data_IF_510175009274
#
_entry.id   IF_510175009274
#
_cell.length_a   1.000
_cell.length_b   1.000
_cell.length_c   1.000
_cell.angle_alpha   90.00
_cell.angle_beta   90.00
_cell.angle_gamma   90.00
#
_symmetry.space_group_name_H-M   'P 1'
#
loop_
_entity.id
_entity.type
_entity.pdbx_description
1 polymer ?
#
# COMPACT_ATOMS: atom_id res chain seq x y z
N UNK A 1 -10.41 65.74 -14.54
CA UNK A 1 -10.62 65.61 -16.01
C UNK A 1 -11.35 64.33 -16.39
N UNK A 2 -12.59 63.63 -16.57
CA UNK A 2 -12.53 62.23 -17.29
C UNK A 2 -12.15 61.46 -16.77
N UNK A 3 -12.68 60.21 -16.08
CA UNK A 3 -14.20 59.21 -16.33
C UNK A 3 -13.82 58.43 -17.69
N UNK A 4 -13.97 57.40 -17.24
CA UNK A 4 -14.48 55.77 -18.11
C UNK A 4 -14.95 54.43 -17.01
N UNK A 5 -15.74 54.72 -16.47
CA UNK A 5 -16.91 53.64 -16.02
C UNK A 5 -17.07 52.28 -17.40
N UNK A 6 -16.87 51.60 -17.34
CA UNK A 6 -17.33 50.47 -18.33
C UNK A 6 -18.39 49.78 -17.63
N UNK A 7 -19.72 49.89 -18.10
CA UNK A 7 -20.98 49.19 -17.72
C UNK A 7 -20.94 47.49 -18.45
N UNK A 8 -20.75 46.71 -17.70
CA UNK A 8 -21.43 45.63 -18.16
C UNK A 8 -22.77 45.21 -18.01
N UNK A 9 -23.30 44.95 -19.28
CA UNK A 9 -25.12 44.01 -18.86
C UNK A 9 -25.02 43.11 -18.37
N UNK A 10 -26.16 42.29 -17.78
CA UNK A 10 -26.32 41.05 -17.71
C UNK A 10 -26.86 40.70 -18.89
N UNK A 11 -26.53 39.56 -19.40
CA UNK A 11 -27.24 38.31 -20.41
C UNK A 11 -28.40 38.11 -19.78
N UNK A 12 -29.44 38.49 -19.56
CA UNK A 12 -31.37 37.04 -19.26
C UNK A 12 -30.76 36.01 -19.98
N UNK A 13 -30.80 34.50 -19.59
CA UNK A 13 -30.70 33.62 -20.20
C UNK A 13 -32.57 32.99 -19.68
N UNK A 14 -33.27 33.23 -20.99
CA UNK A 14 -34.43 32.49 -20.63
C UNK A 14 -34.34 30.78 -20.84
N UNK A 15 -34.78 30.36 -19.28
CA UNK A 15 -35.21 28.90 -19.35
C UNK A 15 -36.52 28.46 -19.68
N UNK A 16 -36.18 27.99 -20.67
CA UNK A 16 -37.63 27.26 -21.27
C UNK A 16 -37.80 25.68 -20.59
N UNK A 17 -38.47 25.39 -19.45
CA UNK A 17 -39.05 24.54 -18.89
C UNK A 17 -40.05 23.72 -19.90
N UNK A 18 -39.41 22.55 -20.48
CA UNK A 18 -40.47 21.95 -20.93
C UNK A 18 -41.10 20.75 -20.13
N UNK A 19 -42.04 20.49 -19.64
CA UNK A 19 -42.85 19.75 -18.49
C UNK A 19 -42.90 18.52 -19.46
N UNK A 20 -42.11 17.40 -19.40
CA UNK A 20 -42.52 16.26 -19.88
C UNK A 20 -43.07 15.05 -18.94
N UNK A 21 -44.40 14.74 -19.02
CA UNK A 21 -44.69 13.84 -17.99
C UNK A 21 -44.63 12.47 -18.38
N UNK A 22 -43.99 11.59 -18.48
CA UNK A 22 -44.04 10.11 -18.59
C UNK A 22 -44.27 9.72 -17.39
N UNK A 23 -45.63 9.08 -17.68
CA UNK A 23 -45.57 8.06 -16.59
C UNK A 23 -45.71 6.41 -16.74
N UNK A 24 -44.77 6.25 -16.27
CA UNK A 24 -44.38 4.50 -16.32
C UNK A 24 -45.06 4.19 -15.39
N UNK A 25 -45.92 3.33 -15.39
CA UNK A 25 -45.87 1.65 -14.10
C UNK A 25 -44.70 0.49 -14.53
N UNK A 26 -44.13 0.79 -14.12
CA UNK A 26 -42.87 0.03 -13.73
C UNK A 26 -43.30 -1.38 -12.60
N UNK A 27 -42.97 -2.28 -12.89
CA UNK A 27 -42.99 -3.62 -12.29
C UNK A 27 -41.69 -3.73 -11.49
N UNK A 28 -41.99 -4.05 -10.27
CA UNK A 28 -41.18 -3.79 -8.75
C UNK A 28 -40.07 -4.52 -9.16
N UNK A 29 -38.80 -5.00 -10.02
CA UNK A 29 -38.06 -5.95 -9.59
C UNK A 29 -37.15 -5.43 -8.59
N UNK A 30 -37.49 -6.37 -7.73
CA UNK A 30 -36.36 -6.03 -6.43
C UNK A 30 -34.86 -5.44 -6.97
N UNK A 31 -34.69 -4.70 -6.61
CA UNK A 31 -33.18 -4.00 -7.04
C UNK A 31 -32.68 -4.45 -5.47
N UNK A 32 -31.48 -5.76 -5.26
CA UNK A 32 -30.41 -5.56 -4.59
C UNK A 32 -29.84 -4.46 -4.22
N UNK A 33 -29.45 -3.83 -2.71
CA UNK A 33 -29.02 -2.24 -2.42
C UNK A 33 -27.44 -3.39 -2.24
N UNK A 34 -26.76 -3.55 -3.25
CA UNK A 34 -25.42 -4.31 -3.67
C UNK A 34 -24.22 -3.30 -4.13
N UNK A 35 -24.32 -1.84 -4.08
CA UNK A 35 -23.62 -0.79 -4.60
C UNK A 35 -22.69 -0.74 -3.42
N UNK A 36 -21.65 -1.63 -3.69
CA UNK A 36 -20.27 -1.53 -3.32
C UNK A 36 -19.84 0.37 -3.52
N UNK A 37 -20.24 0.85 -2.76
CA UNK A 37 -19.25 2.69 -2.70
C UNK A 37 -17.73 2.06 -2.87
N UNK A 38 -17.80 1.95 -4.16
CA UNK A 38 -15.45 1.95 -4.50
C UNK A 38 -15.17 3.14 -3.64
N UNK A 39 -14.45 2.86 -2.49
CA UNK A 39 -13.41 3.65 -1.47
C UNK A 39 -12.97 3.85 -3.03
N UNK A 40 -12.58 5.09 -2.16
CA UNK A 40 -11.42 5.80 -3.13
C UNK A 40 -10.11 5.25 -2.35
N UNK A 41 -9.21 4.32 -3.19
CA UNK A 41 -8.26 3.82 -3.24
C UNK A 41 -7.15 4.73 -2.34
N UNK A 42 -6.99 4.33 -1.06
CA UNK A 42 -6.20 5.19 -0.21
C UNK A 42 -4.90 5.36 -0.85
N UNK A 43 -4.50 6.55 -0.81
CA UNK A 43 -3.07 7.00 -1.36
C UNK A 43 -1.91 6.02 -1.26
N UNK A 44 -0.82 5.81 -1.96
CA UNK A 44 0.23 4.86 -1.38
C UNK A 44 0.95 5.29 -0.44
N UNK A 45 1.70 5.20 0.56
CA UNK A 45 2.27 4.59 1.67
C UNK A 45 3.90 6.12 1.04
N UNK A 46 3.79 6.66 1.88
CA UNK A 46 5.23 7.61 1.20
C UNK A 46 6.37 7.62 2.29
N UNK A 47 7.19 6.65 1.98
CA UNK A 47 8.42 6.32 2.55
C UNK A 47 9.51 7.75 2.47
N UNK A 48 10.10 7.95 3.61
CA UNK A 48 10.94 8.79 4.18
C UNK A 48 11.90 9.61 3.06
N UNK A 49 12.52 8.77 2.32
CA UNK A 49 13.18 9.33 0.73
C UNK A 49 12.17 10.11 0.11
N UNK A 50 10.71 10.04 -0.10
CA UNK A 50 9.63 10.31 -1.46
C UNK A 50 9.47 11.62 -0.26
N UNK A 51 9.41 11.58 0.52
CA UNK A 51 9.09 12.69 1.26
C UNK A 51 10.11 13.61 1.38
N UNK A 52 11.41 13.47 1.52
CA UNK A 52 12.41 14.41 1.57
C UNK A 52 12.63 14.86 0.32
N UNK A 53 12.40 14.05 -0.60
CA UNK A 53 12.43 14.38 -2.25
C UNK A 53 11.50 15.73 -2.54
N UNK A 54 9.82 15.15 -2.33
CA UNK A 54 9.00 15.95 -2.37
C UNK A 54 9.05 17.31 -2.06
N UNK A 55 9.69 17.24 -0.88
CA UNK A 55 9.32 18.52 0.15
C UNK A 55 10.21 19.87 -0.19
N UNK A 56 9.83 20.80 -0.08
CA UNK A 56 10.56 22.12 -0.04
C UNK A 56 11.51 22.34 1.60
N UNK A 57 10.44 22.11 2.37
CA UNK A 57 11.31 22.30 3.56
C UNK A 57 11.00 20.97 4.13
N UNK A 58 11.73 20.40 5.06
CA UNK A 58 12.17 19.66 6.08
C UNK A 58 12.56 20.08 7.43
N UNK A 59 11.47 20.17 8.70
CA UNK A 59 12.29 21.13 9.96
C UNK A 59 11.48 19.85 11.12
N UNK A 60 12.97 20.13 12.08
CA UNK A 60 12.03 19.53 13.38
C UNK A 60 11.50 21.00 14.18
N UNK A 61 10.25 20.58 14.51
CA UNK A 61 9.02 22.38 15.07
C UNK A 61 8.52 21.83 16.44
N UNK A 62 7.78 22.77 17.24
CA UNK A 62 7.18 22.50 18.34
C UNK A 62 5.83 23.37 17.99
N UNK A 63 4.70 22.49 18.08
CA UNK A 63 3.67 23.08 17.37
C UNK A 63 3.47 24.59 18.32
N UNK A 64 3.00 25.58 17.60
CA UNK A 64 2.78 26.72 18.49
C UNK A 64 0.89 27.05 18.21
N UNK A 65 0.84 28.39 17.99
CA UNK A 65 -0.50 28.72 18.55
C UNK A 65 -1.27 28.82 16.52
N UNK A 66 -2.49 27.86 16.50
CA UNK A 66 -3.27 27.44 15.40
C UNK A 66 -4.63 28.89 15.15
N UNK A 67 -4.83 29.68 13.92
CA UNK A 67 -5.66 30.70 14.06
C UNK A 67 -6.31 29.92 12.65
N UNK A 68 -7.72 30.52 13.06
CA UNK A 68 -9.04 29.75 11.85
C UNK A 68 -8.83 31.18 10.84
N UNK A 69 -8.47 30.56 9.75
CA UNK A 69 -8.42 31.73 8.40
C UNK A 69 -9.28 31.91 7.86
N UNK A 70 -10.22 30.91 7.42
CA UNK A 70 -11.26 30.45 6.80
C UNK A 70 -12.26 29.56 7.00
N UNK A 71 -13.48 29.74 7.04
CA UNK A 71 -14.76 28.35 7.13
C UNK A 71 -15.43 28.10 5.91
N UNK A 72 -15.56 27.16 5.15
CA UNK A 72 -16.25 26.69 3.94
C UNK A 72 -17.18 25.77 4.22
N UNK A 73 -18.42 26.21 4.09
CA UNK A 73 -19.89 25.39 4.45
C UNK A 73 -20.81 25.98 5.02
N UNK A 74 -20.99 27.36 5.34
CA UNK A 74 -22.17 28.30 4.84
C UNK A 74 -23.38 28.15 4.38
N UNK A 75 -23.43 26.90 3.66
CA UNK A 75 -24.13 27.37 2.46
C UNK A 75 -25.44 27.61 2.96
N UNK A 76 -26.35 28.61 2.60
CA UNK A 76 -27.38 29.04 3.21
C UNK A 76 -28.52 28.50 3.15
N UNK A 77 -28.40 26.78 3.14
CA UNK A 77 -29.41 25.38 3.29
C UNK A 77 -29.60 25.28 4.60
N UNK A 78 -30.90 25.22 5.38
CA UNK A 78 -31.11 25.10 6.36
C UNK A 78 -31.39 23.70 6.64
N UNK A 79 -30.03 23.08 5.78
CA UNK A 79 -30.20 21.67 6.25
C UNK A 79 -28.49 21.34 6.83
N UNK A 80 -28.16 20.54 8.17
CA UNK A 80 -27.49 20.49 8.56
C UNK A 80 -25.83 20.13 8.91
N UNK A 81 -26.04 20.93 9.74
CA UNK A 81 -24.07 21.39 10.41
C UNK A 81 -23.31 20.53 10.26
N UNK A 82 -23.03 19.38 9.34
CA UNK A 82 -22.50 18.13 9.75
C UNK A 82 -20.64 18.45 8.31
N UNK A 83 -21.15 19.36 7.82
CA UNK A 83 -19.67 19.44 6.58
C UNK A 83 -18.82 20.55 7.05
N UNK A 84 -18.65 21.49 7.85
CA UNK A 84 -18.03 22.40 7.58
C UNK A 84 -16.62 22.44 8.15
N UNK A 85 -15.60 22.67 7.05
CA UNK A 85 -14.39 22.90 7.00
C UNK A 85 -13.92 23.94 7.23
N UNK A 86 -12.81 23.72 7.99
CA UNK A 86 -12.63 24.93 8.68
C UNK A 86 -10.53 25.04 8.72
N UNK A 87 -10.13 26.00 7.69
CA UNK A 87 -8.71 26.31 7.50
C UNK A 87 -8.33 26.85 8.14
N UNK A 88 -7.29 25.88 8.49
CA UNK A 88 -6.06 26.53 10.02
C UNK A 88 -4.69 26.98 9.34
N UNK A 89 -4.66 28.14 9.99
CA UNK A 89 -3.02 28.34 9.97
C UNK A 89 -1.91 28.14 11.32
N UNK A 90 -1.32 26.93 11.25
CA UNK A 90 -0.28 26.64 12.57
C UNK A 90 0.87 26.99 12.43
N UNK A 91 1.36 28.08 13.53
CA UNK A 91 2.50 28.30 13.47
C UNK A 91 3.57 27.07 13.98
N UNK A 92 5.25 26.66 13.48
CA UNK A 92 5.29 25.91 13.90
C UNK A 92 7.03 26.65 14.60
N UNK A 93 7.11 26.16 15.66
CA UNK A 93 8.45 26.60 16.07
C UNK A 93 9.56 25.64 15.92
N UNK A 94 10.61 26.35 14.74
CA UNK A 94 11.21 25.52 14.06
C UNK A 94 12.62 25.60 15.32
N UNK A 95 12.95 24.42 15.50
CA UNK A 95 14.41 23.95 16.13
C UNK A 95 15.20 23.29 15.44
N UNK A 96 14.94 22.81 14.78
CA UNK A 96 16.15 22.52 13.60
C UNK A 96 15.86 22.31 11.69
N UNK A 97 16.63 22.56 10.57
CA UNK A 97 16.12 22.61 9.35
C UNK A 97 17.15 21.60 9.02
N UNK A 98 16.38 20.42 8.12
CA UNK A 98 16.97 19.55 7.71
C UNK A 98 17.01 19.30 6.21
N UNK A 99 16.03 20.59 5.72
CA UNK A 99 16.10 20.73 4.22
C UNK A 99 15.29 22.44 3.88
N UNK A 100 15.50 23.16 3.23
CA UNK A 100 15.82 24.16 3.09
C UNK A 100 15.81 25.10 3.26
N UNK A 101 15.75 26.38 4.06
CA UNK A 101 16.33 27.96 4.26
C UNK A 101 15.94 27.77 5.63
N UNK A 102 16.94 28.23 6.51
CA UNK A 102 16.28 28.47 8.05
C UNK A 102 15.64 29.42 8.83
N UNK A 103 14.70 29.05 8.91
CA UNK A 103 13.41 29.64 9.33
C UNK A 103 13.15 29.55 10.76
N UNK A 104 13.01 30.55 11.88
CA UNK A 104 12.78 30.17 13.01
C UNK A 104 11.34 30.11 13.52
N UNK A 105 10.39 30.78 12.66
CA UNK A 105 9.11 30.02 12.28
C UNK A 105 8.46 29.78 11.02
N UNK A 106 7.80 28.59 10.96
CA UNK A 106 6.96 28.34 9.41
C UNK A 106 5.75 28.00 10.04
N UNK A 107 4.74 28.59 9.10
CA UNK A 107 3.20 28.13 9.22
C UNK A 107 2.68 27.58 7.95
N UNK A 108 2.44 26.50 8.55
CA UNK A 108 1.55 25.33 7.99
C UNK A 108 0.08 26.22 7.89
N UNK A 109 -0.57 25.31 6.82
CA UNK A 109 -1.89 25.94 6.51
C UNK A 109 -2.55 24.36 5.79
N UNK A 110 -3.51 23.94 6.72
CA UNK A 110 -4.38 22.72 6.44
C UNK A 110 -5.62 22.76 6.67
N UNK A 111 -6.52 21.93 6.13
CA UNK A 111 -8.29 22.02 6.22
C UNK A 111 -8.05 20.65 7.87
N UNK A 112 -8.79 21.08 8.23
CA UNK A 112 -9.93 20.48 9.57
C UNK A 112 -10.62 20.08 9.37
N UNK A 113 -11.58 18.66 9.05
CA UNK A 113 -12.27 18.25 9.22
C UNK A 113 -12.97 17.87 10.83
N UNK A 114 -14.10 18.41 10.89
CA UNK A 114 -14.53 18.40 12.44
C UNK A 114 -14.90 16.71 12.80
N UNK A 115 -15.12 15.90 11.97
CA UNK A 115 -14.35 14.41 12.44
C UNK A 115 -13.18 13.81 12.79
N UNK A 116 -12.62 14.19 11.93
CA UNK A 116 -10.84 13.59 11.23
C UNK A 116 -10.08 15.63 11.80
N UNK A 117 -9.44 14.83 13.01
CA UNK A 117 -8.42 15.68 13.24
C UNK A 117 -7.04 14.51 12.49
N UNK A 118 -6.33 15.78 12.14
CA UNK A 118 -5.01 15.63 11.19
C UNK A 118 -4.17 15.18 12.30
N UNK A 119 -2.95 14.80 12.37
CA UNK A 119 -1.77 14.94 13.16
C UNK A 119 -1.42 16.24 13.79
N UNK A 120 -1.46 17.38 13.14
CA UNK A 120 -1.31 18.64 13.65
C UNK A 120 -2.04 18.99 14.97
N UNK A 121 -3.47 18.93 14.03
CA UNK A 121 -4.60 19.84 14.84
C UNK A 121 -4.86 18.99 16.10
N UNK A 122 -3.84 17.26 15.94
CA UNK A 122 -4.49 16.50 17.41
C UNK A 122 -3.14 16.82 18.21
N UNK A 123 -2.37 17.32 17.77
CA UNK A 123 -0.63 17.60 18.38
C UNK A 123 -1.41 19.20 19.54
N UNK A 124 -0.60 18.85 20.71
CA UNK A 124 -0.79 19.69 22.31
C UNK A 124 0.67 21.02 21.66
N UNK A 125 0.01 22.56 22.13
CA UNK A 125 1.09 23.08 21.79
C UNK A 125 2.53 22.84 22.37
N UNK A 126 3.52 23.18 22.05
CA UNK A 126 4.88 23.18 22.64
C UNK A 126 5.06 21.28 22.18
N UNK A 127 4.22 20.36 21.40
CA UNK A 127 4.65 18.93 20.83
C UNK A 127 5.48 19.24 20.04
N UNK A 128 6.42 18.09 20.19
CA UNK A 128 7.98 18.54 18.86
C UNK A 128 7.36 17.17 17.96
N UNK A 129 7.55 17.57 16.81
CA UNK A 129 7.15 17.16 15.46
C UNK A 129 8.30 16.95 14.24
N UNK A 130 8.72 16.06 13.32
CA UNK A 130 9.29 16.36 12.11
C UNK A 130 8.21 16.03 11.08
N UNK A 131 8.56 17.42 10.26
CA UNK A 131 7.38 17.83 9.11
C UNK A 131 8.19 18.05 8.30
N UNK A 132 7.72 17.61 7.16
CA UNK A 132 7.49 17.80 5.44
C UNK A 132 6.78 18.16 4.60
N UNK A 133 6.87 19.68 4.17
CA UNK A 133 6.45 20.52 3.54
C UNK A 133 6.86 20.91 2.34
N UNK A 134 5.57 20.99 1.51
CA UNK A 134 5.85 21.91 0.43
C UNK A 134 5.26 23.09 0.54
N UNK A 135 5.93 23.78 -0.62
CA UNK A 135 5.62 25.28 -0.89
C UNK A 135 4.80 25.27 -1.73
N UNK A 136 3.52 26.00 -2.06
CA UNK A 136 2.95 26.22 -2.91
C UNK A 136 3.48 27.56 -3.36
N UNK A 137 3.71 27.65 -4.87
CA UNK A 137 3.85 28.21 -6.14
C UNK A 137 3.92 29.84 -5.75
N UNK A 138 2.50 29.68 -6.13
CA UNK A 138 1.05 30.94 -6.15
C UNK A 138 1.19 31.48 -5.50
N UNK A 139 1.02 31.00 -3.91
CA UNK A 139 0.86 32.05 -2.76
C UNK A 139 2.51 31.61 -1.79
N UNK A 140 2.93 31.19 -1.68
CA UNK A 140 4.21 30.50 -1.23
C UNK A 140 3.93 30.24 0.08
N UNK A 141 2.63 29.95 0.36
CA UNK A 141 2.58 29.21 1.49
C UNK A 141 2.96 27.88 1.72
N UNK A 142 3.73 27.03 3.16
CA UNK A 142 3.76 25.86 3.44
C UNK A 142 2.27 24.77 3.84
N UNK A 143 2.37 23.57 2.78
CA UNK A 143 1.27 22.67 3.14
C UNK A 143 2.44 21.04 3.38
N UNK A 144 1.38 19.97 4.29
CA UNK A 144 2.30 19.27 4.42
C UNK A 144 1.90 18.49 3.17
N UNK A 145 2.78 17.89 2.45
CA UNK A 145 3.22 17.24 1.61
C UNK A 145 2.49 16.02 1.46
N UNK A 146 1.75 15.17 2.57
CA UNK A 146 0.54 13.92 2.62
C UNK A 146 0.40 14.10 3.46
N UNK A 147 -0.63 14.27 4.21
CA UNK A 147 -1.87 14.46 5.61
C UNK A 147 -1.19 13.10 6.65
N UNK A 148 -0.98 11.99 5.73
CA UNK A 148 -0.72 10.82 6.69
C UNK A 148 0.79 10.43 6.75
N UNK A 149 1.61 10.88 6.58
CA UNK A 149 3.08 10.67 6.29
C UNK A 149 3.70 11.57 6.26
N UNK A 150 3.61 12.87 6.16
CA UNK A 150 4.05 14.31 5.88
C UNK A 150 4.72 14.88 7.62
N UNK A 151 3.54 14.23 8.23
CA UNK A 151 4.26 14.72 9.73
C UNK A 151 4.53 13.57 10.49
N UNK A 152 5.46 13.50 11.60
CA UNK A 152 5.75 12.20 12.22
C UNK A 152 5.68 12.68 13.74
N UNK A 153 4.80 12.30 14.90
CA UNK A 153 4.74 12.28 15.66
C UNK A 153 5.80 11.56 16.92
N UNK A 154 6.97 11.43 16.86
CA UNK A 154 8.32 10.81 17.13
C UNK A 154 8.45 11.08 18.65
N UNK A 155 9.03 10.16 19.84
CA UNK A 155 9.84 10.38 20.80
C UNK A 155 11.20 10.49 20.39
N UNK A 156 11.51 10.99 21.73
CA UNK A 156 12.82 11.71 21.10
C UNK A 156 13.92 10.79 20.53
N UNK A 157 13.95 9.72 21.14
CA UNK A 157 14.96 8.71 21.10
C UNK A 157 14.81 8.28 19.41
N UNK A 158 13.65 8.07 18.87
CA UNK A 158 13.41 8.01 17.39
C UNK A 158 13.70 8.98 16.36
N UNK A 159 13.18 9.89 16.93
CA UNK A 159 13.13 11.74 16.07
C UNK A 159 15.11 11.58 16.10
N UNK A 160 15.62 11.39 16.67
CA UNK A 160 17.42 11.03 16.70
C UNK A 160 17.66 10.42 15.65
N UNK A 161 17.20 9.56 15.27
CA UNK A 161 17.75 8.77 14.53
C UNK A 161 16.85 8.88 12.99
N UNK A 162 15.54 9.06 13.35
CA UNK A 162 15.20 9.95 12.02
C UNK A 162 15.92 11.13 11.08
N UNK A 163 16.09 12.20 11.87
CA UNK A 163 17.30 13.24 11.61
C UNK A 163 18.35 12.57 11.23
N UNK A 164 19.18 12.01 11.74
CA UNK A 164 19.96 10.89 11.54
C UNK A 164 20.49 10.45 10.11
N UNK A 165 18.79 9.58 10.12
CA UNK A 165 18.50 9.40 8.36
C UNK A 165 18.45 10.32 7.56
N UNK A 166 17.77 11.36 8.54
CA UNK A 166 17.70 12.46 6.50
C UNK A 166 18.91 13.51 6.51
N UNK A 167 19.51 13.59 7.59
CA UNK A 167 20.88 14.27 7.05
C UNK A 167 22.10 13.62 5.90
N UNK A 168 21.74 11.97 6.19
CA UNK A 168 22.74 11.14 5.70
C UNK A 168 22.13 11.30 4.70
N UNK A 169 20.52 11.21 3.97
CA UNK A 169 20.11 11.34 2.75
C UNK A 169 20.44 12.67 1.88
N UNK A 170 20.06 13.45 2.84
CA UNK A 170 20.51 15.23 2.46
C UNK A 170 21.90 14.95 1.64
N UNK A 171 22.86 14.56 2.36
CA UNK A 171 23.74 14.66 2.03
C UNK A 171 24.49 13.74 0.86
N UNK A 172 23.95 13.02 0.53
CA UNK A 172 23.85 11.92 -0.79
C UNK A 172 23.25 12.98 -1.85
N UNK A 173 21.93 13.54 -1.53
CA UNK A 173 21.57 14.42 -2.73
C UNK A 173 22.16 15.52 -2.81
N UNK A 174 22.99 16.26 -1.99
CA UNK A 174 23.53 17.84 -2.26
C UNK A 174 24.53 17.03 -3.42
N UNK A 175 25.19 16.00 -3.49
CA UNK A 175 26.39 16.14 -4.86
C UNK A 175 25.20 16.28 -6.16
N UNK A 176 25.74 16.68 -7.19
CA UNK A 176 25.40 16.69 -8.57
C UNK A 176 24.45 15.82 -9.33
N UNK A 177 24.96 14.43 -9.23
CA UNK A 177 24.62 13.45 -9.98
C UNK A 177 24.75 12.52 -8.25
N UNK A 178 23.43 11.97 -7.43
CA UNK A 178 23.53 11.55 -6.37
C UNK A 178 23.60 10.21 -6.91
N UNK A 179 24.99 9.42 -5.82
CA UNK A 179 25.11 7.60 -6.26
C UNK A 179 23.77 6.95 -6.32
N UNK A 180 23.58 5.90 -7.16
CA UNK A 180 22.68 5.02 -6.70
C UNK A 180 22.35 3.69 -5.75
N UNK A 181 23.97 3.78 -5.78
CA UNK A 181 24.51 2.65 -4.92
C UNK A 181 24.72 3.56 -3.47
N UNK A 182 24.96 4.78 -3.14
CA UNK A 182 24.63 5.25 -1.83
C UNK A 182 23.49 5.11 -1.16
N UNK A 183 22.24 5.37 -2.23
CA UNK A 183 21.06 5.39 -2.16
C UNK A 183 20.36 4.32 -1.13
N UNK A 184 20.59 3.07 -2.15
CA UNK A 184 20.71 1.57 -1.92
C UNK A 184 21.30 0.87 -0.57
N UNK A 185 22.36 1.65 -0.39
CA UNK A 185 23.06 1.66 1.38
C UNK A 185 22.50 2.54 1.95
N UNK A 186 21.92 3.61 1.53
CA UNK A 186 21.46 4.57 2.80
C UNK A 186 20.15 3.59 3.18
N UNK A 187 19.01 3.05 1.87
CA UNK A 187 17.88 2.07 2.35
C UNK A 187 18.05 0.81 3.14
N UNK A 188 19.06 0.41 3.01
CA UNK A 188 19.32 -1.23 3.59
C UNK A 188 19.65 -0.64 5.34
N UNK A 189 20.25 0.19 5.78
CA UNK A 189 20.69 1.03 6.58
C UNK A 189 19.84 1.26 7.24
N UNK A 190 18.43 1.64 6.74
CA UNK A 190 17.10 2.59 7.46
C UNK A 190 16.74 0.75 7.53
N UNK A 191 16.59 0.06 6.74
CA UNK A 191 15.63 -1.06 6.78
C UNK A 191 16.08 -2.27 8.34
N UNK A 192 18.00 -1.67 8.52
CA UNK A 192 18.43 -2.50 9.25
C UNK A 192 17.85 -1.98 10.82
N UNK A 193 17.81 -0.60 11.04
CA UNK A 193 17.33 -0.09 12.16
C UNK A 193 15.74 -0.16 12.41
N UNK A 194 15.36 -0.95 13.50
CA UNK A 194 13.96 -1.10 13.64
C UNK A 194 13.25 0.53 13.48
N UNK A 195 13.81 1.45 13.97
CA UNK A 195 13.17 2.43 14.30
C UNK A 195 12.79 3.10 12.21
N UNK A 196 13.41 2.81 11.56
CA UNK A 196 13.28 3.43 10.08
C UNK A 196 12.98 2.44 8.87
N UNK A 197 13.16 0.99 9.78
CA UNK A 197 12.79 0.00 9.27
C UNK A 197 11.75 -0.41 7.99
N UNK A 198 10.62 0.09 8.10
CA UNK A 198 9.67 0.77 7.47
C UNK A 198 9.49 0.95 6.35
N UNK A 199 10.35 1.94 6.85
CA UNK A 199 10.88 3.16 5.64
C UNK A 199 11.98 2.54 4.18
N UNK A 200 13.04 1.69 4.78
CA UNK A 200 13.82 1.44 3.70
C UNK A 200 13.62 0.27 3.07
N UNK A 201 12.31 -1.11 3.95
CA UNK A 201 12.32 -2.21 3.33
C UNK A 201 10.84 -1.88 2.41
N UNK A 202 9.97 -1.03 3.13
CA UNK A 202 8.67 -0.49 2.02
C UNK A 202 9.42 -0.19 0.70
N UNK A 203 10.62 0.96 0.30
CA UNK A 203 11.26 0.99 -0.86
C UNK A 203 11.80 -0.09 -1.67
N UNK A 204 12.21 -0.54 -0.91
CA UNK A 204 13.31 -2.13 -2.04
C UNK A 204 12.17 -3.16 -2.21
N UNK A 205 10.76 -3.13 -0.71
CA UNK A 205 10.21 -4.44 -1.72
C UNK A 205 9.27 -3.74 -3.14
N UNK A 206 8.76 -2.60 -3.05
CA UNK A 206 7.98 -1.85 -3.94
C UNK A 206 9.45 -1.66 -5.16
N UNK A 207 10.45 -1.88 -4.89
CA UNK A 207 11.56 -1.80 -5.84
C UNK A 207 11.16 -3.43 -6.67
N UNK A 208 11.26 -4.24 -5.80
CA UNK A 208 11.09 -5.19 -6.86
C UNK A 208 9.89 -5.78 -7.37
N UNK A 209 9.16 -5.14 -6.75
CA UNK A 209 7.44 -5.25 -7.20
C UNK A 209 6.95 -4.76 -8.72
N UNK A 210 7.88 -3.39 -8.54
CA UNK A 210 8.18 -2.62 -10.01
C UNK A 210 8.78 -3.37 -10.88
N UNK A 211 9.65 -4.17 -10.24
CA UNK A 211 10.87 -4.47 -11.40
C UNK A 211 9.98 -6.09 -12.04
N UNK A 212 9.01 -6.96 -11.12
CA UNK A 212 8.37 -7.88 -11.74
C UNK A 212 7.03 -7.45 -13.00
N UNK A 213 6.86 -6.51 -12.36
CA UNK A 213 5.95 -6.07 -13.29
C UNK A 213 6.04 -5.25 -14.56
N UNK A 214 7.49 -4.67 -14.40
CA UNK A 214 7.52 -4.53 -16.31
C UNK A 214 8.29 -5.67 -16.98
N UNK A 215 8.78 -6.90 -15.96
CA UNK A 215 9.51 -8.34 -16.57
C UNK A 215 8.19 -8.98 -17.18
N UNK A 216 7.22 -8.59 -16.70
CA UNK A 216 5.67 -9.59 -17.24
C UNK A 216 5.41 -8.77 -18.03
N UNK A 217 5.54 -7.06 -18.47
CA UNK A 217 4.89 -6.41 -19.31
C UNK A 217 5.88 -6.82 -20.28
N UNK A 218 7.06 -6.61 -20.37
CA UNK A 218 7.86 -6.84 -22.03
C UNK A 218 7.63 -8.31 -22.32
N UNK A 219 6.98 -9.35 -21.32
CA UNK A 219 7.02 -10.38 -22.22
C UNK A 219 5.84 -10.58 -22.84
N UNK A 220 4.96 -9.75 -22.53
CA UNK A 220 3.93 -9.48 -22.93
C UNK A 220 3.71 -9.30 -24.13
N UNK A 221 4.49 -8.46 -24.26
CA UNK A 221 4.73 -7.01 -25.43
C UNK A 221 5.61 -8.36 -26.40
N UNK A 222 6.34 -9.09 -25.54
CA UNK A 222 7.26 -9.77 -26.78
C UNK A 222 6.21 -10.64 -27.62
N UNK A 223 5.46 -11.23 -26.56
CA UNK A 223 4.09 -12.31 -26.99
C UNK A 223 3.57 -11.78 -28.34
N UNK A 224 2.79 -10.45 -27.93
CA UNK A 224 2.52 -10.03 -28.95
C UNK A 224 3.11 -9.72 -30.02
N UNK A 225 3.91 -9.62 -29.99
CA UNK A 225 5.20 -9.02 -31.66
C UNK A 225 5.40 -9.81 -31.64
N UNK A 226 5.67 -11.20 -31.43
CA UNK A 226 5.52 -12.43 -32.39
C UNK A 226 4.10 -13.10 -33.26
N UNK A 227 3.02 -13.17 -32.33
CA UNK A 227 1.74 -13.08 -33.09
C UNK A 227 1.18 -11.96 -33.89
N UNK A 228 1.60 -11.43 -34.19
CA UNK A 228 1.59 -9.99 -35.15
C UNK A 228 1.90 -10.62 -36.70
N UNK A 229 3.49 -10.73 -35.99
CA UNK A 229 4.78 -11.05 -37.47
C UNK A 229 3.65 -12.60 -37.82
N UNK A 230 3.52 -13.06 -37.14
CA UNK A 230 2.64 -15.08 -37.98
C UNK A 230 1.67 -14.04 -38.59
N UNK A 231 0.79 -13.32 -38.42
CA UNK A 231 -0.56 -12.83 -38.58
C UNK A 231 -0.25 -12.31 -40.02
N UNK A 232 0.56 -11.21 -39.89
CA UNK A 232 1.07 -10.88 -41.51
C UNK A 232 1.58 -11.61 -42.65
N UNK A 233 2.41 -12.39 -42.07
CA UNK A 233 3.13 -13.92 -42.77
C UNK A 233 2.15 -14.59 -43.61
N UNK A 234 1.20 -14.75 -42.65
CA UNK A 234 -0.31 -15.60 -43.02
C UNK A 234 -1.03 -14.76 -44.46
N UNK A 235 -1.30 -14.14 -44.22
CA UNK A 235 -1.72 -13.09 -45.33
C UNK A 235 -1.35 -13.14 -46.42
N UNK A 236 0.35 -12.84 -46.25
CA UNK A 236 0.58 -12.65 -47.64
C UNK A 236 0.90 -13.69 -48.54
N UNK A 237 0.67 -15.01 -47.72
CA UNK A 237 0.81 -16.36 -48.59
C UNK A 237 -0.49 -16.69 -49.43
N UNK A 238 -2.05 -15.73 -49.02
CA UNK A 238 -3.30 -16.35 -49.81
C UNK A 238 -3.43 -15.32 -50.62
N UNK A 239 -2.36 -14.17 -51.01
CA UNK A 239 -3.04 -13.14 -52.40
C UNK A 239 -2.07 -13.54 -53.76
N UNK A 240 -1.88 -15.28 -53.74
CA UNK A 240 -2.09 -15.74 -55.80
C UNK A 240 -3.10 -16.27 -56.33
N UNK A 241 -4.01 -16.53 -55.54
CA UNK A 241 -4.95 -17.19 -56.53
C UNK A 241 -6.62 -16.38 -56.07
N UNK A 242 -6.75 -15.61 -56.69
CA UNK A 242 -8.14 -15.48 -57.77
C UNK A 242 -8.31 -14.33 -58.05
N UNK A 243 -7.96 -13.80 -59.70
CA UNK A 243 -8.58 -12.71 -60.14
C UNK A 243 -9.98 -12.92 -60.82
N UNK A 244 -10.83 -11.98 -60.88
CA UNK A 244 -12.48 -12.05 -61.37
C UNK A 244 -13.42 -12.79 -61.14
N UNK A 245 -14.26 -12.27 -59.96
CA UNK A 245 -15.72 -11.36 -60.77
C UNK A 245 -16.46 -11.02 -59.63
N UNK A 246 -16.38 -9.84 -60.03
CA UNK A 246 -18.12 -9.15 -59.77
C UNK A 246 -18.81 -8.63 -58.51
N UNK A 247 -18.81 -7.75 -57.98
CA UNK A 247 -20.21 -6.76 -57.45
C UNK A 247 -20.69 -7.79 -56.65
N UNK A 248 -21.21 -6.92 -55.60
CA UNK A 248 -22.51 -6.01 -55.12
C UNK A 248 -22.43 -5.72 -53.76
N UNK A 249 -22.67 -4.46 -53.69
CA UNK A 249 -22.92 -3.86 -52.47
C UNK A 249 -23.30 -3.98 -51.54
N UNK A 250 -23.32 -4.50 -50.22
CA UNK A 250 -23.77 -4.59 -49.03
C UNK A 250 -23.08 -3.46 -47.75
N UNK A 251 -23.84 -2.55 -47.26
CA UNK A 251 -23.38 -1.75 -45.77
C UNK A 251 -23.86 -2.57 -45.05
N UNK A 252 -22.74 -3.45 -43.98
CA UNK A 252 -23.18 -3.85 -42.75
C UNK A 252 -22.26 -2.67 -42.34
N UNK A 253 -22.67 -2.46 -40.69
CA UNK A 253 -22.19 -2.03 -40.06
C UNK A 253 -21.56 -2.85 -38.98
N UNK A 254 -20.31 -2.25 -39.29
CA UNK A 254 -19.11 -2.33 -38.17
C UNK A 254 -19.12 -2.11 -36.67
N UNK A 255 -19.61 -3.48 -36.23
CA UNK A 255 -19.85 -2.78 -34.36
C UNK A 255 -18.25 -2.74 -33.69
N UNK A 256 -18.13 -1.73 -33.92
CA UNK A 256 -16.45 -1.54 -33.13
C UNK A 256 -16.74 -1.68 -31.17
N UNK A 257 -16.95 -2.90 -31.40
CA UNK A 257 -16.64 -3.19 -29.13
C UNK A 257 -15.89 -2.66 -28.72
N UNK A 258 -16.48 -1.30 -28.24
CA UNK A 258 -15.34 -0.78 -27.25
C UNK A 258 -15.20 -0.57 -25.72
N UNK A 259 -15.20 -2.19 -25.86
CA UNK A 259 -15.57 -2.70 -24.02
C UNK A 259 -14.17 -3.02 -23.56
N UNK A 260 -13.07 -2.53 -24.48
CA UNK A 260 -11.52 -2.73 -24.03
C UNK A 260 -11.51 -1.11 -22.99
N UNK A 261 -12.14 -1.03 -21.73
CA UNK A 261 -12.18 0.04 -20.86
C UNK A 261 -10.61 0.31 -19.77
N UNK A 262 -9.65 0.92 -20.76
CA UNK A 262 -7.57 0.86 -20.14
C UNK A 262 -7.84 0.10 -18.39
N UNK A 263 -7.80 -0.88 -18.28
CA UNK A 263 -7.91 -0.98 -16.65
C UNK A 263 -6.82 0.10 -15.83
N UNK A 264 -7.62 1.04 -15.04
CA UNK A 264 -7.10 2.09 -14.12
C UNK A 264 -5.53 1.79 -13.32
N UNK A 265 -5.01 0.23 -13.33
CA UNK A 265 -4.09 0.07 -12.75
C UNK A 265 -2.92 0.20 -13.27
N UNK A 266 -3.07 1.25 -14.49
CA UNK A 266 -1.79 2.09 -14.73
C UNK A 266 -1.10 2.81 -14.12
N UNK A 267 -1.93 4.40 -13.87
CA UNK A 267 -1.84 5.14 -13.16
C UNK A 267 -1.25 5.27 -12.15
N UNK A 268 -1.38 4.36 -10.99
CA UNK A 268 -0.56 3.77 -9.98
C UNK A 268 0.89 3.52 -9.93
N UNK A 269 1.09 2.68 -10.96
CA UNK A 269 2.60 2.27 -11.30
C UNK A 269 3.55 3.77 -11.63
N UNK A 270 3.23 4.97 -11.79
CA UNK A 270 3.68 5.61 -12.52
C UNK A 270 5.08 6.18 -11.81
N UNK A 271 4.62 6.57 -10.73
CA UNK A 271 5.64 6.72 -9.82
C UNK A 271 6.61 5.40 -8.79
N UNK A 272 6.07 4.71 -8.44
CA UNK A 272 7.07 3.40 -8.37
C UNK A 272 7.73 2.84 -9.60
N UNK A 273 7.78 3.59 -10.94
CA UNK A 273 8.37 3.08 -11.57
C UNK A 273 9.54 3.71 -11.81
N UNK A 274 10.06 5.12 -11.07
CA UNK A 274 11.45 5.85 -10.64
C UNK A 274 12.66 4.28 -9.62
N UNK A 275 11.21 3.71 -9.00
CA UNK A 275 12.11 3.47 -7.85
C UNK A 275 12.33 1.83 -8.50
N UNK A 276 12.12 1.01 -9.49
CA UNK A 276 12.05 0.21 -9.85
C UNK A 276 13.95 -0.73 -9.92
N UNK A 277 14.67 0.47 -10.23
CA UNK A 277 16.46 -0.27 -10.25
C UNK A 277 16.35 -0.26 -9.01
N UNK A 278 16.01 -0.03 -7.48
CA UNK A 278 16.83 -0.17 -6.62
C UNK A 278 17.01 -1.42 -6.28
N UNK A 279 15.96 -2.40 -6.05
CA UNK A 279 16.37 -3.95 -6.03
C UNK A 279 17.51 -4.71 -6.73
N UNK A 280 17.71 -4.53 -8.13
CA UNK A 280 18.53 -4.66 -8.63
C UNK A 280 20.33 -4.84 -8.64
N UNK A 281 20.22 -3.12 -7.77
CA UNK A 281 21.23 -3.18 -7.41
C UNK A 281 22.14 -3.36 -5.70
N UNK A 282 21.04 -3.96 -5.09
CA UNK A 282 21.43 -4.74 -4.08
C UNK A 282 22.35 -5.96 -4.32
N UNK A 283 23.88 -6.20 -3.35
CA UNK A 283 24.77 -6.71 -3.22
C UNK A 283 24.25 -7.89 -2.59
N UNK A 284 25.18 -9.50 -2.84
CA UNK A 284 24.99 -10.54 -1.76
C UNK A 284 24.90 -10.35 -0.90
N UNK A 285 26.05 -8.89 0.10
CA UNK A 285 26.38 -9.08 1.55
C UNK A 285 24.85 -8.26 1.71
N UNK A 286 24.57 -6.76 1.26
CA UNK A 286 23.18 -6.21 1.33
C UNK A 286 22.04 -7.11 1.65
N UNK A 287 21.92 -8.10 1.12
CA UNK A 287 20.51 -9.25 1.39
C UNK A 287 21.08 -9.65 2.48
N UNK A 288 22.47 -10.54 2.80
CA UNK A 288 22.79 -11.10 3.57
C UNK A 288 22.54 -10.45 5.01
N UNK A 289 22.87 -9.34 4.98
CA UNK A 289 22.19 -8.18 5.63
C UNK A 289 20.93 -8.33 6.19
N UNK A 290 20.27 -7.84 5.12
CA UNK A 290 18.72 -7.26 5.78
C UNK A 290 18.03 -9.39 5.67
N UNK A 291 18.33 -9.83 5.81
CA UNK A 291 18.01 -11.52 5.96
C UNK A 291 18.26 -11.60 7.34
N UNK A 292 19.45 -11.59 7.79
CA UNK A 292 20.00 -11.51 9.31
C UNK A 292 18.91 -10.42 10.22
N UNK A 293 18.85 -9.17 9.30
CA UNK A 293 18.45 -8.12 10.44
C UNK A 293 16.79 -8.81 10.91
N UNK A 294 16.17 -9.74 9.49
CA UNK A 294 14.61 -10.17 9.75
C UNK A 294 15.14 -11.31 10.82
N UNK A 295 16.07 -11.92 10.34
CA UNK A 295 15.75 -13.23 11.61
C UNK A 295 16.10 -13.28 13.09
N UNK A 296 17.02 -11.42 13.25
CA UNK A 296 17.11 -11.31 14.65
C UNK A 296 16.29 -10.41 15.32
N UNK A 297 14.59 -10.12 14.58
CA UNK A 297 13.72 -9.68 15.12
C UNK A 297 13.43 -10.72 16.04
N UNK A 298 13.19 -10.68 17.35
CA UNK A 298 12.27 -11.35 18.50
C UNK A 298 11.14 -11.66 18.09
N UNK A 299 10.29 -10.84 18.00
CA UNK A 299 8.47 -11.07 17.54
C UNK A 299 8.52 -10.19 16.50
N UNK A 300 8.36 -10.81 15.34
CA UNK A 300 7.34 -10.35 14.46
C UNK A 300 6.12 -9.39 14.60
N UNK A 301 5.58 -8.53 13.55
CA UNK A 301 4.32 -7.73 13.71
C UNK A 301 3.69 -7.49 12.22
N UNK A 302 3.26 -6.48 12.00
CA UNK A 302 2.36 -5.94 10.66
C UNK A 302 3.57 -5.22 9.93
N UNK A 303 4.56 -4.47 11.00
CA UNK A 303 5.58 -3.67 10.56
C UNK A 303 6.67 -3.94 9.75
N UNK A 304 6.77 -5.56 9.58
CA UNK A 304 7.81 -6.33 9.92
C UNK A 304 7.59 -6.80 8.13
N UNK A 305 6.04 -6.62 7.68
CA UNK A 305 5.76 -7.89 6.22
C UNK A 305 7.04 -7.60 5.13
N UNK A 306 7.51 -6.18 4.93
CA UNK A 306 7.91 -5.73 3.53
C UNK A 306 9.09 -6.70 3.77
N UNK A 307 10.06 -7.21 5.02
CA UNK A 307 11.50 -7.28 5.21
C UNK A 307 11.18 -8.77 4.57
N UNK A 308 9.90 -9.07 5.37
CA UNK A 308 9.82 -10.83 4.75
C UNK A 308 9.68 -11.10 3.25
N UNK A 309 8.97 -10.08 2.38
CA UNK A 309 8.87 -9.86 1.42
C UNK A 309 10.31 -9.87 0.82
N UNK A 310 10.78 -9.00 0.88
CA UNK A 310 12.35 -9.00 0.36
C UNK A 310 12.97 -10.58 0.28
N UNK A 311 13.19 -10.82 1.57
CA UNK A 311 13.43 -12.08 1.92
C UNK A 311 12.97 -13.35 1.28
N UNK A 312 11.66 -13.26 1.24
CA UNK A 312 11.16 -14.32 -0.01
C UNK A 312 11.60 -14.63 -1.15
N UNK A 313 12.06 -12.99 -1.74
CA UNK A 313 12.76 -13.05 -3.44
C UNK A 313 14.03 -13.50 -3.48
N UNK A 314 14.79 -13.80 -2.30
CA UNK A 314 16.23 -14.69 -2.32
C UNK A 314 16.35 -15.19 -1.94
N UNK A 315 15.38 -16.62 -2.11
CA UNK A 315 15.27 -18.00 -1.59
C UNK A 315 16.05 -18.52 -0.53
N UNK A 316 16.43 -17.37 0.79
CA UNK A 316 17.25 -17.42 1.66
C UNK A 316 16.66 -18.91 2.89
N UNK A 317 17.67 -19.89 2.98
CA UNK A 317 17.17 -21.38 3.18
C UNK A 317 16.78 -20.79 4.61
N UNK A 318 16.82 -19.84 5.89
CA UNK A 318 17.09 -19.41 6.79
C UNK A 318 15.54 -18.58 7.32
N UNK A 319 14.81 -18.27 6.08
CA UNK A 319 13.44 -17.84 6.15
C UNK A 319 12.80 -18.71 6.66
N UNK A 320 12.08 -19.94 5.92
CA UNK A 320 11.28 -20.86 6.43
C UNK A 320 11.40 -21.59 8.04
N UNK A 321 12.71 -21.95 8.45
CA UNK A 321 12.90 -21.92 9.94
C UNK A 321 12.24 -20.82 11.28
N UNK A 322 13.06 -19.48 10.37
CA UNK A 322 12.67 -18.83 11.22
C UNK A 322 11.06 -18.36 11.18
N UNK A 323 10.18 -18.33 10.32
CA UNK A 323 8.69 -18.34 10.42
C UNK A 323 7.80 -18.89 10.92
N UNK A 324 8.32 -20.56 11.41
CA UNK A 324 8.01 -21.55 11.70
C UNK A 324 8.24 -21.44 12.95
N UNK A 325 9.33 -20.46 13.57
CA UNK A 325 9.45 -20.13 15.03
C UNK A 325 8.73 -19.34 15.71
N UNK A 326 8.65 -18.34 14.49
CA UNK A 326 7.55 -17.17 14.90
C UNK A 326 6.24 -17.71 15.24
N UNK A 327 5.83 -18.53 13.99
CA UNK A 327 4.34 -18.78 14.33
C UNK A 327 4.00 -20.07 15.58
N UNK A 328 5.20 -20.60 15.70
CA UNK A 328 5.45 -21.37 17.19
C UNK A 328 5.26 -20.79 18.68
N UNK A 329 5.62 -19.83 18.47
CA UNK A 329 5.48 -18.62 19.52
C UNK A 329 3.78 -18.32 20.11
N UNK A 330 3.25 -18.39 18.92
CA UNK A 330 2.05 -18.58 19.49
C UNK A 330 1.58 -17.19 19.39
N UNK A 331 1.17 -16.57 18.44
CA UNK A 331 0.50 -14.87 18.81
C UNK A 331 -0.66 -15.44 19.56
N UNK A 332 -0.43 -14.52 20.42
CA UNK A 332 -1.86 -14.74 20.92
C UNK A 332 -2.68 -13.37 21.09
N UNK A 333 -2.39 -13.03 20.04
CA UNK A 333 -3.12 -11.76 19.15
C UNK A 333 -3.59 -12.05 18.02
N UNK A 334 -5.65 -12.34 19.19
CA UNK A 334 -6.25 -12.51 18.07
C UNK A 334 -6.26 -12.17 16.68
N UNK A 335 -7.04 -13.55 15.50
CA UNK A 335 -7.44 -12.93 14.57
C UNK A 335 -6.63 -12.73 13.05
N UNK A 336 -4.79 -12.28 13.74
CA UNK A 336 -3.86 -11.66 13.35
C UNK A 336 -3.95 -12.19 11.41
N UNK A 337 -4.46 -11.21 10.77
CA UNK A 337 -4.80 -11.37 9.27
C UNK A 337 -2.76 -11.80 9.33
N UNK A 338 -1.95 -10.83 9.68
CA UNK A 338 -0.42 -10.85 9.41
C UNK A 338 -0.04 -13.07 9.65
N UNK A 339 -0.74 -13.33 10.70
CA UNK A 339 -0.36 -14.67 11.07
C UNK A 339 -0.91 -15.62 10.02
N UNK A 340 -1.78 -15.19 9.20
CA UNK A 340 -1.94 -16.08 7.64
C UNK A 340 -1.32 -16.15 6.72
N UNK A 341 -1.24 -15.04 6.51
CA UNK A 341 0.15 -14.74 5.65
C UNK A 341 1.17 -15.12 5.73
N UNK A 342 1.67 -15.07 7.19
CA UNK A 342 3.06 -15.62 7.31
C UNK A 342 2.78 -18.12 7.24
N UNK A 343 1.12 -18.11 7.36
CA UNK A 343 1.20 -19.50 7.07
C UNK A 343 1.74 -19.61 5.10
N UNK A 344 0.69 -18.38 4.95
CA UNK A 344 0.75 -18.65 3.76
C UNK A 344 1.90 -18.32 2.62
N UNK A 345 3.09 -17.68 3.39
CA UNK A 345 4.46 -17.65 2.90
C UNK A 345 5.28 -19.06 2.81
N UNK A 346 5.17 -19.55 4.23
CA UNK A 346 5.56 -20.55 4.89
C UNK A 346 5.19 -22.11 3.63
N UNK A 347 3.97 -22.05 3.13
CA UNK A 347 3.56 -23.38 2.54
C UNK A 347 4.11 -23.16 1.08
N UNK A 348 3.92 -21.50 0.12
CA UNK A 348 4.00 -21.12 -0.84
C UNK A 348 5.76 -21.56 -0.70
N UNK A 349 6.65 -21.39 0.43
CA UNK A 349 7.78 -21.70 0.17
C UNK A 349 8.45 -23.55 0.19
N UNK A 350 7.66 -24.06 0.73
CA UNK A 350 7.67 -25.39 1.06
C UNK A 350 7.12 -26.42 -0.51
N UNK A 351 6.21 -25.64 -1.41
CA UNK A 351 6.17 -25.64 -2.26
C UNK A 351 5.08 -27.15 -2.17
N UNK A 352 4.30 -27.10 -1.26
CA UNK A 352 3.18 -27.97 -0.55
C UNK A 352 1.63 -27.34 -0.90
N UNK A 353 1.46 -28.06 -1.92
CA UNK A 353 -0.28 -27.77 -2.45
C UNK A 353 -1.14 -27.97 -1.06
N UNK A 354 -0.69 -28.88 -0.28
CA UNK A 354 -2.13 -29.35 1.00
C UNK A 354 -1.44 -28.22 2.17
N UNK A 355 -0.56 -27.80 2.22
CA UNK A 355 -0.15 -26.71 3.40
C UNK A 355 -0.64 -25.30 3.02
N UNK A 356 -0.62 -25.19 1.09
CA UNK A 356 -0.96 -23.90 0.94
C UNK A 356 -2.97 -24.12 1.06
N UNK A 357 -3.73 -24.88 0.75
CA UNK A 357 -5.17 -25.16 0.73
C UNK A 357 -5.85 -25.04 2.17
N UNK A 358 -4.35 -25.34 3.42
CA UNK A 358 -4.91 -25.46 5.04
C UNK A 358 -4.65 -24.33 5.04
N UNK A 359 -3.56 -23.45 4.59
CA UNK A 359 -3.53 -22.07 4.96
C UNK A 359 -4.74 -21.19 4.57
N UNK A 360 -4.74 -21.57 3.53
CA UNK A 360 -6.13 -20.97 2.78
C UNK A 360 -7.10 -20.85 3.70
N UNK A 361 -7.99 -22.03 4.02
CA UNK A 361 -8.76 -22.85 4.64
C UNK A 361 -8.67 -22.32 6.06
N UNK A 362 -7.83 -21.92 7.00
CA UNK A 362 -7.60 -20.73 8.08
C UNK A 362 -7.78 -19.69 7.90
N UNK A 363 -6.97 -19.12 6.97
CA UNK A 363 -7.80 -17.54 6.65
C UNK A 363 -8.98 -17.36 6.45
N UNK A 364 -9.78 -18.00 5.36
CA UNK A 364 -11.12 -17.96 5.35
C UNK A 364 -11.85 -17.62 6.72
N UNK A 365 -11.65 -18.61 7.70
CA UNK A 365 -12.26 -18.61 8.85
C UNK A 365 -13.12 -20.36 8.96
N UNK A 366 -12.95 -20.59 7.70
CA UNK A 366 -13.48 -21.96 7.08
C UNK A 366 -13.53 -23.03 8.09
N UNK A 367 -14.74 -23.28 8.67
CA UNK A 367 -14.69 -24.44 9.35
C UNK A 367 -13.42 -25.92 8.64
N UNK A 368 -12.75 -26.13 9.50
CA UNK A 368 -12.01 -27.66 9.25
C UNK A 368 -12.65 -28.46 9.50
N UNK A 369 -13.74 -28.96 8.61
CA UNK A 369 -14.60 -29.77 9.13
C UNK A 369 -14.19 -30.98 9.19
N UNK A 370 -14.45 -31.55 10.77
CA UNK A 370 -13.77 -32.33 11.08
C UNK A 370 -13.36 -33.20 11.14
N UNK A 371 -12.29 -33.19 11.74
CA UNK A 371 -11.42 -34.78 11.45
C UNK A 371 -11.17 -35.44 11.87
N UNK A 372 -12.51 -35.89 11.62
CA UNK A 372 -13.60 -37.42 12.02
C UNK A 372 -13.71 -37.99 13.53
N UNK A 373 -14.16 -36.50 14.02
CA UNK A 373 -14.94 -37.05 15.41
C UNK A 373 -16.22 -37.02 15.61
N UNK A 374 -16.73 -37.68 14.81
CA UNK A 374 -18.15 -38.41 14.35
C UNK A 374 -18.94 -38.02 15.77
N UNK A 375 -20.04 -37.05 15.76
CA UNK A 375 -21.45 -37.20 16.43
C UNK A 375 -22.39 -36.43 15.07
N UNK A 376 -23.18 -36.67 14.28
CA UNK A 376 -24.31 -36.33 13.47
C UNK A 376 -25.51 -36.23 14.65
N UNK A 377 -26.13 -34.99 14.67
CA UNK A 377 -27.32 -34.87 14.87
C UNK A 377 -28.31 -33.54 13.90
N UNK A 378 -28.41 -33.88 12.81
CA UNK A 378 -29.52 -32.86 12.22
C UNK A 378 -30.63 -33.08 12.65
N UNK A 379 -30.87 -32.23 13.65
CA UNK A 379 -32.18 -31.60 13.72
C UNK A 379 -33.20 -30.19 13.13
N UNK A 380 -33.61 -29.92 11.83
CA UNK A 380 -33.90 -29.07 11.31
C UNK A 380 -35.34 -28.26 12.20
N UNK A 381 -34.55 -26.97 12.45
CA UNK A 381 -35.07 -26.42 13.17
C UNK A 381 -35.30 -24.92 12.98
N UNK A 382 -36.24 -24.79 12.51
CA UNK A 382 -36.60 -23.08 12.11
C UNK A 382 -36.19 -21.87 13.77
N UNK A 383 -35.08 -21.73 13.17
CA UNK A 383 -34.73 -20.75 14.25
C UNK A 383 -35.69 -19.17 14.67
N UNK A 384 -36.42 -19.15 15.73
CA UNK A 384 -36.35 -17.37 16.56
C UNK A 384 -35.08 -17.34 16.83
N UNK A 385 -34.65 -16.14 16.43
CA UNK A 385 -33.64 -15.47 16.48
C UNK A 385 -33.43 -14.96 18.07
N UNK A 386 -32.85 -16.09 18.82
CA UNK A 386 -32.65 -16.03 20.50
C UNK A 386 -31.63 -15.37 20.36
N UNK A 387 -31.64 -13.75 20.90
CA UNK A 387 -30.34 -13.19 21.30
C UNK A 387 -29.41 -14.07 22.20
N UNK A 388 -28.25 -13.87 21.76
CA UNK A 388 -27.24 -14.67 22.19
C UNK A 388 -27.08 -13.59 23.63
N UNK A 389 -26.67 -14.15 24.64
CA UNK A 389 -26.01 -13.83 25.77
C UNK A 389 -24.81 -12.63 25.62
N UNK A 390 -24.15 -11.55 26.24
CA UNK A 390 -22.98 -10.79 25.94
C UNK A 390 -21.86 -12.41 26.38
N UNK A 391 -21.77 -13.05 27.30
CA UNK A 391 -21.61 -14.09 28.14
C UNK A 391 -21.55 -15.01 27.19
N UNK A 392 -22.21 -15.45 25.89
CA UNK A 392 -22.63 -16.52 25.28
C UNK A 392 -21.53 -16.48 23.93
N UNK A 393 -21.50 -14.78 23.60
CA UNK A 393 -20.90 -14.24 22.60
C UNK A 393 -19.23 -14.14 23.39
N UNK A 394 -18.83 -14.04 24.37
CA UNK A 394 -17.64 -14.06 24.55
C UNK A 394 -17.34 -15.40 24.60
N UNK A 395 -17.98 -16.58 25.19
CA UNK A 395 -17.66 -17.68 25.15
C UNK A 395 -17.62 -18.75 23.47
N UNK A 396 -18.39 -18.28 22.74
CA UNK A 396 -17.79 -18.28 21.73
C UNK A 396 -17.17 -17.99 20.47
N UNK A 397 -16.83 -16.67 21.28
CA UNK A 397 -15.64 -15.67 20.67
C UNK A 397 -14.20 -16.06 21.20
N UNK A 398 -14.02 -17.27 22.15
CA UNK A 398 -12.87 -17.42 22.97
C UNK A 398 -13.14 -18.87 22.51
N UNK A 399 -14.06 -19.92 21.96
CA UNK A 399 -13.98 -21.22 21.65
C UNK A 399 -13.58 -21.26 19.76
N UNK A 400 -13.77 -19.86 19.24
CA UNK A 400 -13.20 -19.53 17.91
C UNK A 400 -11.66 -18.97 18.21
N UNK A 401 -11.50 -19.14 18.42
CA UNK A 401 -9.82 -18.14 19.07
C UNK A 401 -9.16 -19.56 19.37
N UNK A 402 -9.41 -20.78 20.25
CA UNK A 402 -8.66 -21.71 20.69
C UNK A 402 -9.03 -22.68 19.63
N UNK A 403 -9.51 -22.29 18.62
CA UNK A 403 -9.96 -23.36 17.75
C UNK A 403 -8.72 -23.20 16.64
N UNK A 404 -8.62 -22.12 16.01
CA UNK A 404 -7.86 -21.18 15.19
C UNK A 404 -6.47 -21.78 16.25
N UNK A 405 -6.36 -21.37 17.25
CA UNK A 405 -4.74 -21.55 18.15
C UNK A 405 -4.28 -23.38 17.86
N UNK A 406 -5.47 -23.82 17.66
CA UNK A 406 -5.24 -25.32 17.34
C UNK A 406 -4.84 -25.62 16.29
N UNK A 407 -5.29 -25.09 15.11
CA UNK A 407 -5.35 -24.89 13.23
C UNK A 407 -3.95 -24.25 13.22
N UNK A 408 -3.74 -23.75 14.13
CA UNK A 408 -2.03 -22.92 13.48
C UNK A 408 -0.80 -24.08 14.11
N UNK A 409 -1.02 -24.26 15.02
CA UNK A 409 -0.27 -25.35 15.77
C UNK A 409 -0.09 -26.36 14.99
N UNK A 410 -1.18 -27.54 14.17
CA UNK A 410 -1.40 -28.26 13.28
C UNK A 410 -0.34 -27.77 12.18
N UNK A 411 -0.88 -26.68 11.59
CA UNK A 411 -0.12 -26.22 10.43
C UNK A 411 1.37 -26.27 10.97
N UNK A 412 1.52 -25.87 11.73
CA UNK A 412 3.08 -25.62 11.97
C UNK A 412 4.04 -26.95 12.17
N UNK A 413 3.30 -27.57 12.35
CA UNK A 413 3.82 -29.47 12.97
C UNK A 413 2.91 -30.36 11.63
N UNK A 414 3.02 -30.14 10.87
CA UNK A 414 2.90 -30.67 9.13
C UNK A 414 4.08 -29.47 8.06
N UNK A 415 3.91 -28.48 8.48
CA UNK A 415 5.46 -27.48 7.80
C UNK A 415 6.37 -28.15 8.28
N UNK A 416 6.71 -28.31 9.78
CA UNK A 416 8.40 -28.94 9.96
C UNK A 416 8.73 -30.11 9.55
N UNK A 417 7.02 -31.01 9.66
CA UNK A 417 7.79 -32.58 8.30
C UNK A 417 8.04 -32.26 7.04
N UNK A 418 7.60 -31.32 6.18
CA UNK A 418 7.69 -31.64 4.85
C UNK A 418 8.67 -30.57 4.63
N UNK A 419 9.65 -29.92 5.57
CA UNK A 419 11.06 -28.69 5.72
C UNK A 419 12.17 -30.34 5.20
N UNK A 420 12.75 -30.23 4.27
CA UNK A 420 13.57 -31.48 4.27
C UNK A 420 14.81 -31.16 5.28
N UNK A 421 15.02 -32.35 5.79
CA UNK A 421 15.77 -32.52 7.51
C UNK A 421 17.46 -32.25 5.98
N UNK A 422 17.74 -31.13 6.60
CA UNK A 422 19.19 -31.17 5.99
C UNK A 422 19.83 -31.96 5.58
N UNK A 423 20.49 -32.97 5.06
CA UNK A 423 21.47 -33.93 5.10
C UNK A 423 22.47 -33.18 5.98
N UNK A 424 22.92 -34.32 7.02
CA UNK A 424 24.00 -33.19 7.75
C UNK A 424 25.07 -32.78 6.93
N UNK A 425 25.04 -31.73 6.97
CA UNK A 425 26.43 -30.74 6.74
C UNK A 425 27.58 -31.85 6.62
N UNK A 426 27.59 -32.76 5.51
CA UNK A 426 29.07 -33.12 5.46
C UNK A 426 30.39 -31.91 5.90
N UNK A 427 31.12 -31.65 6.93
CA UNK A 427 31.75 -30.64 7.42
C UNK A 427 32.46 -30.53 6.46
N UNK A 428 32.79 -29.64 5.23
CA UNK A 428 33.18 -28.71 4.38
C UNK A 428 34.35 -27.95 5.74
N UNK A 429 35.58 -29.37 5.73
CA UNK A 429 36.32 -28.75 6.34
C UNK A 429 37.25 -27.76 5.27
N UNK A 430 37.07 -26.64 5.25
CA UNK A 430 37.68 -25.09 4.97
C UNK A 430 39.01 -25.35 5.13
N UNK A 431 39.78 -26.37 4.36
CA UNK A 431 41.51 -26.33 4.34
C UNK A 431 41.92 -24.87 3.99
N UNK A 432 42.10 -24.23 4.94
CA UNK A 432 42.40 -22.88 4.64
C UNK A 432 43.76 -23.06 4.10
N UNK A 433 44.24 -23.11 3.05
CA UNK A 433 45.87 -23.17 2.61
C UNK A 433 46.08 -21.84 2.60
N UNK A 434 46.80 -21.68 4.08
CA UNK A 434 47.51 -20.68 4.20
C UNK A 434 49.00 -21.07 2.64
N UNK A 435 49.03 -20.07 2.13
CA UNK A 435 50.41 -19.95 1.15
C UNK A 435 50.85 -18.69 1.79
N UNK A 436 52.42 -18.53 1.99
CA UNK A 436 53.00 -17.74 2.90
C UNK A 436 53.42 -16.57 1.82
#
# INVERSE_FOLDING_TARGET
MLSARLFRKPVARLLVFSIIVISMIGVGIPFAPGSRTRACPAPPPQPLRQLYVQSAHVVVASVGKSEVTKTEGEGEGEGEDEDKMTYLKTALLVSSTLKGEPEPVVYVHHWMYREYKDTISSATEGEQLLVFLSQNKEDGNYYVDDMSYGIKKLSDAHLKVYVQRIEELASIMKAEKPSDTEIVEWLVRCAEDPVTQWEGAYELAMSHYAIEVQTEQAAREATSAVEASDTEAAEDAQDVTTSEEAQAAEAGDVEINSDEVPSQEITFIGDYAMNAKWARLLTTEQKYRLTTTLTSIETLDSTHHYLIELAQKWDDARLVPYLLTQLRKGRDDEGNYFTDQLMMIVAKKLGDEALVALAEKISNGEEVGDVDYAEETDEANNEAVVEKTAEQEEAEQAAILQKRKTMVQYFVTLAESTVPKAAPEQAVTAKASATP
#
